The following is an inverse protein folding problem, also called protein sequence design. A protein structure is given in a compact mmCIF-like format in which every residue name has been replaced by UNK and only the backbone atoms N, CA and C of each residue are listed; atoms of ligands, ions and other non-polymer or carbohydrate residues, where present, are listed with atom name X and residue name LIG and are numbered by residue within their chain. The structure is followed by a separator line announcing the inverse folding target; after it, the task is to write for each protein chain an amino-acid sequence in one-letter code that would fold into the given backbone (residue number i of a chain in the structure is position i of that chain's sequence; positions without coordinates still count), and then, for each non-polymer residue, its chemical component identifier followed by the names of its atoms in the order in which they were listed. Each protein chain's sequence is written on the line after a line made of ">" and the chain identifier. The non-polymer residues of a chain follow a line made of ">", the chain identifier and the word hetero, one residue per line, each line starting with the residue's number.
data_IF_217886677605
#
_entry.id   IF_217886677605
#
_cell.length_a   1.000
_cell.length_b   1.000
_cell.length_c   1.000
_cell.angle_alpha   90.00
_cell.angle_beta   90.00
_cell.angle_gamma   90.00
#
_symmetry.space_group_name_H-M   'P 1'
#
loop_
_entity.id
_entity.type
_entity.pdbx_description
1 polymer ?
#
# COMPACT_ATOMS: atom_id res chain seq x y z
N UNK A 1 -15.91 -8.45 -7.35
CA UNK A 1 -14.73 -7.25 -7.88
C UNK A 1 -13.57 -7.47 -7.21
N UNK A 2 -12.65 -6.49 -7.97
CA UNK A 2 -10.86 -6.81 -7.30
C UNK A 2 -10.82 -5.83 -6.79
N UNK A 3 -10.22 -5.97 -5.55
CA UNK A 3 -9.56 -5.09 -4.73
C UNK A 3 -8.18 -5.39 -4.62
N UNK A 4 -7.96 -3.75 -4.21
CA UNK A 4 -6.14 -3.77 -3.85
C UNK A 4 -5.70 -3.43 -2.41
N UNK A 5 -4.97 -4.19 -1.82
CA UNK A 5 -4.57 -4.05 -0.34
C UNK A 5 -3.21 -3.69 -0.45
N UNK A 6 -3.19 -2.20 0.21
CA UNK A 6 -1.46 -1.82 0.23
C UNK A 6 -1.23 -2.22 1.74
N UNK A 7 0.16 -2.56 1.85
CA UNK A 7 1.08 -2.63 3.30
C UNK A 7 1.88 -2.38 3.34
N UNK A 8 2.65 -1.89 4.56
CA UNK A 8 3.25 -1.00 4.83
C UNK A 8 3.51 -1.13 6.28
N UNK A 9 5.24 -0.23 6.76
CA UNK A 9 5.39 -0.61 7.47
C UNK A 9 6.25 1.41 7.69
N UNK A 10 5.79 1.72 9.16
CA UNK A 10 5.35 2.89 8.70
C UNK A 10 7.04 3.52 9.89
N UNK A 11 7.95 4.44 9.84
CA UNK A 11 8.96 4.66 10.89
C UNK A 11 8.84 4.37 12.14
N UNK A 12 8.14 4.14 12.53
CA UNK A 12 7.95 3.93 14.22
C UNK A 12 7.63 2.32 13.93
N UNK A 13 7.81 1.50 12.82
CA UNK A 13 7.79 -0.21 13.01
C UNK A 13 6.27 -0.42 12.94
N UNK A 14 5.09 0.44 12.93
CA UNK A 14 3.80 -0.23 12.79
C UNK A 14 3.44 -0.37 11.17
N UNK A 15 2.96 -1.71 11.55
CA UNK A 15 2.19 -2.16 10.43
C UNK A 15 0.64 -1.42 10.15
N UNK A 16 0.84 -1.26 8.63
CA UNK A 16 -0.08 -0.08 8.32
C UNK A 16 -0.68 -1.25 6.80
N UNK A 17 -1.90 -0.63 6.52
CA UNK A 17 -2.93 -1.28 5.53
C UNK A 17 -3.86 -0.33 5.15
N UNK A 18 -4.60 -0.30 3.62
CA UNK A 18 -5.44 -0.04 3.07
C UNK A 18 -6.02 -0.10 1.54
N UNK A 19 -6.87 -0.17 1.69
CA UNK A 19 -7.97 -0.79 0.40
C UNK A 19 -7.68 -0.11 -0.49
N UNK A 20 -7.74 -0.35 -1.90
CA UNK A 20 -8.09 0.85 -3.02
C UNK A 20 -9.01 -0.39 -3.58
N UNK A 21 -9.79 0.54 -4.85
CA UNK A 21 -10.08 0.11 -5.67
C UNK A 21 -9.58 -0.25 -7.15
N UNK A 22 -8.62 0.23 -7.49
CA UNK A 22 -8.31 0.48 -8.75
C UNK A 22 -6.87 -0.05 -8.65
N UNK A 23 -6.20 -0.12 -9.60
CA UNK A 23 -4.57 -0.43 -9.39
C UNK A 23 -3.67 0.61 -9.51
N UNK A 24 -4.14 1.39 -10.20
CA UNK A 24 -3.65 2.81 -10.24
C UNK A 24 -3.44 3.61 -9.28
N UNK A 25 -4.50 3.24 -8.04
CA UNK A 25 -5.04 3.91 -6.73
C UNK A 25 -3.86 3.50 -5.98
N UNK A 26 -3.62 1.86 -6.06
CA UNK A 26 -3.02 1.51 -5.26
C UNK A 26 -1.12 1.81 -5.91
N UNK A 27 -1.14 1.70 -6.86
CA UNK A 27 -0.11 2.16 -7.34
C UNK A 27 0.34 3.50 -7.30
N UNK A 28 -0.06 4.52 -6.69
CA UNK A 28 0.08 5.51 -6.38
C UNK A 28 0.32 6.08 -5.34
N UNK A 29 -0.56 5.29 -4.27
CA UNK A 29 0.02 5.27 -2.81
C UNK A 29 0.90 4.47 -2.57
N UNK A 30 1.53 3.33 -3.06
CA UNK A 30 2.87 2.89 -2.97
C UNK A 30 3.50 3.46 -3.04
N UNK A 31 3.95 4.37 -4.14
CA UNK A 31 4.79 5.08 -4.36
C UNK A 31 4.90 6.78 -3.62
N UNK A 32 4.05 6.92 -3.46
CA UNK A 32 3.91 8.16 -2.38
C UNK A 32 4.45 7.35 -0.72
N UNK A 33 4.23 6.67 -0.32
CA UNK A 33 4.80 5.73 0.57
C UNK A 33 6.07 5.88 0.51
N UNK A 34 6.45 5.10 -0.38
CA UNK A 34 7.95 4.93 -0.15
C UNK A 34 8.71 6.10 -0.53
N UNK A 35 7.87 7.04 -1.06
CA UNK A 35 9.16 8.57 -1.02
C UNK A 35 9.04 8.91 0.22
N UNK A 36 7.92 8.84 1.24
CA UNK A 36 7.89 9.56 2.69
C UNK A 36 8.45 8.40 3.83
N UNK A 37 9.18 7.44 3.01
CA UNK A 37 9.67 6.70 4.11
C UNK A 37 9.19 5.39 4.68
N UNK A 38 8.29 5.17 3.82
CA UNK A 38 7.50 3.74 4.41
C UNK A 38 8.78 2.50 3.75
N UNK A 39 8.59 1.41 4.50
CA UNK A 39 8.87 0.11 4.57
C UNK A 39 8.24 -0.85 4.23
N UNK A 40 8.60 -1.90 3.27
CA UNK A 40 8.10 -3.07 2.79
C UNK A 40 7.09 -2.88 2.07
N UNK A 41 6.90 -2.03 1.30
CA UNK A 41 5.28 -1.61 0.87
C UNK A 41 5.23 -2.48 -0.16
N UNK A 42 3.71 -3.16 -0.14
CA UNK A 42 3.73 -4.44 -1.12
C UNK A 42 2.05 -4.16 -1.60
N UNK A 43 1.73 -4.71 -2.01
CA UNK A 43 0.63 -4.72 -2.93
C UNK A 43 -0.02 -5.99 -3.16
N UNK A 44 -1.25 -6.53 -2.22
CA UNK A 44 -2.20 -7.80 -2.02
C UNK A 44 -3.02 -7.78 -3.37
N UNK A 45 -3.07 -8.40 -4.23
CA UNK A 45 -3.95 -8.25 -4.94
C UNK A 45 -5.49 -9.36 -4.34
N UNK A 46 -6.44 -8.64 -4.34
CA UNK A 46 -8.26 -9.82 -3.39
C UNK A 46 -8.56 -9.47 -4.78
N UNK A 47 -9.24 -11.10 -4.76
CA UNK A 47 -10.13 -11.49 -5.48
C UNK A 47 -11.57 -11.67 -5.37
#
# INVERSE_FOLDING_TARGET
>A
MNNFTVKWVDEKGVERSKNYKTLNDATYARNWLLKNGAKQVEIFINK
#
